data_IF_237769897466
#
_entry.id   IF_237769897466
#
_cell.length_a   1.000
_cell.length_b   1.000
_cell.length_c   1.000
_cell.angle_alpha   90.00
_cell.angle_beta   90.00
_cell.angle_gamma   90.00
#
_symmetry.space_group_name_H-M   'P 1'
#
loop_
_entity.id
_entity.type
_entity.pdbx_description
1 polymer ?
#
# COMPACT_ATOMS: atom_id res chain seq x y z
N UNK A 1 -5.45 -20.75 -0.18
CA UNK A 1 -6.09 -19.53 -0.34
C UNK A 1 -5.81 -18.23 -0.58
N UNK A 2 -6.15 -18.03 -1.81
CA UNK A 2 -5.65 -16.96 -2.43
C UNK A 2 -5.35 -15.97 -1.62
N UNK A 3 -3.92 -15.41 -0.94
CA UNK A 3 -3.60 -14.65 -0.25
C UNK A 3 -3.60 -13.34 -0.93
N UNK A 4 -4.23 -12.60 -2.04
CA UNK A 4 -3.88 -11.55 -2.96
C UNK A 4 -3.81 -10.50 -1.86
N UNK A 5 -3.13 -10.08 -1.14
CA UNK A 5 -2.35 -8.80 -0.47
C UNK A 5 -2.66 -7.67 -1.27
N UNK A 6 -3.36 -6.98 -1.02
CA UNK A 6 -4.17 -5.37 -1.37
C UNK A 6 -2.57 -4.71 -1.86
N UNK A 7 -2.41 -4.38 -3.17
CA UNK A 7 -1.31 -3.55 -3.87
C UNK A 7 -1.72 -2.17 -4.03
N UNK A 8 -0.81 -1.43 -3.54
CA UNK A 8 -1.10 -0.23 -3.23
C UNK A 8 0.31 0.64 -3.29
N UNK A 9 0.19 1.85 -3.98
CA UNK A 9 1.22 2.58 -3.85
C UNK A 9 1.97 3.28 -2.46
N UNK A 10 3.02 3.61 -2.64
CA UNK A 10 4.11 4.54 -1.52
C UNK A 10 3.15 6.04 -1.49
N UNK A 11 2.75 6.47 -2.96
CA UNK A 11 1.75 7.99 -2.58
C UNK A 11 1.16 7.86 -2.29
N UNK A 12 0.09 6.78 -2.39
CA UNK A 12 -1.43 6.91 -2.14
C UNK A 12 -1.63 6.57 -0.47
N UNK A 13 -0.32 6.07 0.37
CA UNK A 13 -0.21 5.41 1.73
C UNK A 13 0.20 7.11 1.83
N UNK A 14 1.38 7.43 1.76
CA UNK A 14 1.76 8.74 2.08
C UNK A 14 0.29 10.46 2.32
N UNK A 15 -0.17 10.20 1.22
CA UNK A 15 -1.21 10.77 0.74
C UNK A 15 -2.62 10.80 2.20
N UNK A 16 -2.60 9.07 2.67
CA UNK A 16 -3.52 9.08 3.48
C UNK A 16 -3.41 9.61 4.74
N UNK A 17 -1.98 9.35 4.88
CA UNK A 17 -1.70 9.70 6.60
C UNK A 17 -1.50 10.98 6.31
N UNK A 18 -1.05 11.64 5.80
CA UNK A 18 -1.29 12.96 5.57
C UNK A 18 -2.05 13.69 5.54
N UNK A 19 -3.50 13.26 5.30
CA UNK A 19 -4.93 13.53 5.40
C UNK A 19 -5.53 13.49 6.62
N UNK A 20 -4.97 12.09 7.51
CA UNK A 20 -5.44 11.79 8.51
C UNK A 20 -5.05 11.62 9.55
N UNK A 21 -3.38 11.91 9.61
CA UNK A 21 -2.38 12.23 10.93
C UNK A 21 -2.28 10.59 11.24
N UNK A 22 -2.65 9.77 10.70
CA UNK A 22 -2.12 8.32 11.14
C UNK A 22 -0.61 8.17 10.52
N UNK A 23 0.01 8.75 10.87
CA UNK A 23 1.28 8.27 10.33
C UNK A 23 1.88 6.29 10.51
N UNK A 24 2.51 5.60 9.56
CA UNK A 24 3.27 4.72 10.20
C UNK A 24 2.04 3.40 9.58
N UNK A 25 0.79 3.96 9.40
CA UNK A 25 -0.66 2.79 9.56
C UNK A 25 0.22 1.96 8.20
N UNK A 26 0.16 2.84 6.90
CA UNK A 26 0.93 1.51 5.77
C UNK A 26 1.51 0.60 6.13
N UNK A 27 3.47 0.58 6.57
CA UNK A 27 4.29 0.02 7.28
C UNK A 27 3.51 -1.26 8.24
N UNK A 28 2.40 -1.23 8.90
CA UNK A 28 1.41 -1.75 9.42
C UNK A 28 0.87 -2.47 8.90
N UNK A 29 0.25 -1.99 8.49
CA UNK A 29 -0.68 -3.43 7.43
C UNK A 29 0.13 -4.23 5.90
N UNK A 30 1.61 -3.49 5.48
CA UNK A 30 2.35 -4.19 5.15
C UNK A 30 3.03 -5.91 6.26
N UNK A 31 3.27 -5.36 6.99
CA UNK A 31 4.03 -6.18 8.35
C UNK A 31 3.22 -7.34 8.37
N UNK A 32 1.89 -6.66 8.52
CA UNK A 32 0.37 -8.01 8.83
C UNK A 32 0.17 -8.30 7.26
N UNK A 33 0.73 -8.35 6.46
CA UNK A 33 0.44 -9.16 4.55
C UNK A 33 -0.41 -8.80 4.47
N UNK A 34 -1.46 -7.38 4.63
CA UNK A 34 -2.54 -7.26 4.51
C UNK A 34 -2.44 -6.23 2.96
N UNK A 35 -1.43 -5.73 3.06
CA UNK A 35 -1.17 -4.92 1.86
C UNK A 35 0.11 -5.20 1.56
N UNK A 36 0.48 -4.74 -0.20
CA UNK A 36 2.12 -4.84 -0.57
C UNK A 36 2.08 -3.50 -0.98
N UNK A 37 2.89 -2.45 -0.62
CA UNK A 37 3.58 -1.26 -1.31
C UNK A 37 4.56 -1.31 -2.49
N UNK A 38 4.12 -0.93 -3.56
CA UNK A 38 4.68 -0.88 -4.50
C UNK A 38 5.19 -0.06 -5.31
N UNK A 39 6.78 0.67 -5.27
CA UNK A 39 7.22 1.99 -5.74
C UNK A 39 6.64 2.52 -7.06
N UNK A 40 6.59 1.51 -7.86
CA UNK A 40 6.31 1.40 -9.58
C UNK A 40 5.47 0.52 -10.17
N UNK A 41 4.39 0.34 -11.31
CA UNK A 41 3.91 -0.04 -11.38
C UNK A 41 4.51 -0.56 -12.55
N UNK A 42 4.40 -1.64 -13.34
CA UNK A 42 5.03 -3.05 -14.25
C UNK A 42 3.39 -2.40 -14.87
N UNK A 43 3.06 -1.14 -15.50
CA UNK A 43 2.14 -0.75 -16.44
C UNK A 43 1.42 -1.73 -16.94
N UNK A 44 0.09 -1.85 -16.77
CA UNK A 44 -0.44 -2.46 -17.02
C UNK A 44 -0.73 -3.04 -18.54
N UNK A 45 0.12 -4.31 -19.24
CA UNK A 45 -0.07 -4.52 -20.47
C UNK A 45 -1.55 -4.51 -20.79
N UNK A 46 -2.08 -3.08 -21.49
CA UNK A 46 -3.72 -3.90 -22.02
C UNK A 46 -3.98 -4.89 -23.01
#
# INVERSE_FOLDING_TARGET
MHNSALRTRRRAIEAYERHTGFTGIGEYFAEQGLITIIDEEAVCAE
#
